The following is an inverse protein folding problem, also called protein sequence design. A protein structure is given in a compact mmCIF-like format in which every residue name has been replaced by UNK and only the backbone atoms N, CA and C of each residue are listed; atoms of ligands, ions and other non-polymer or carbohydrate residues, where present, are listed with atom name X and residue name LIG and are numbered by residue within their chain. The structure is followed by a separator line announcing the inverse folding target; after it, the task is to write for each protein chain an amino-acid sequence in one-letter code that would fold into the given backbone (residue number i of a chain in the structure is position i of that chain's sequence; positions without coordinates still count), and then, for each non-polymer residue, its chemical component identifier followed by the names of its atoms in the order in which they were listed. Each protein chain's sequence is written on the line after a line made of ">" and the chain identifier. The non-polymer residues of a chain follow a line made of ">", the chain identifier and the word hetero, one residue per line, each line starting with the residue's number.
data_IF_377965158540
#
_entry.id   IF_377965158540
#
_cell.length_a   1.000
_cell.length_b   1.000
_cell.length_c   1.000
_cell.angle_alpha   90.00
_cell.angle_beta   90.00
_cell.angle_gamma   90.00
#
_symmetry.space_group_name_H-M   'P 1'
#
loop_
_entity.id
_entity.type
_entity.pdbx_description
1 polymer ?
#
# COMPACT_ATOMS: atom_id res chain seq x y z
N UNK A 1 9.11 -14.08 11.01
CA UNK A 1 8.67 -13.06 9.89
C UNK A 1 7.58 -12.20 10.57
N UNK A 2 7.56 -10.99 11.71
CA UNK A 2 6.59 -10.56 11.82
C UNK A 2 5.82 -10.09 10.14
N UNK A 3 4.75 -9.97 10.08
CA UNK A 3 3.75 -9.10 9.08
C UNK A 3 3.29 -7.84 9.95
N UNK A 4 3.63 -6.65 9.11
CA UNK A 4 3.43 -5.25 9.27
C UNK A 4 1.87 -5.07 9.25
N UNK A 5 1.41 -4.99 10.32
CA UNK A 5 0.08 -4.55 10.54
C UNK A 5 -0.06 -3.70 10.12
N UNK A 6 -0.70 -3.01 8.92
CA UNK A 6 -1.31 -1.82 8.72
C UNK A 6 -2.67 -1.36 9.37
N UNK A 7 -2.91 -0.58 9.79
CA UNK A 7 -3.71 0.10 10.69
C UNK A 7 -4.96 0.22 9.11
N UNK A 8 -6.76 0.38 9.45
CA UNK A 8 -7.61 0.29 8.48
C UNK A 8 -7.31 1.67 7.67
N UNK A 9 -7.40 2.87 8.35
CA UNK A 9 -7.03 3.56 7.68
C UNK A 9 -6.09 4.21 6.67
N UNK A 10 -5.10 3.64 6.90
CA UNK A 10 -3.70 3.33 5.99
C UNK A 10 -4.43 2.86 4.86
N UNK A 11 -4.60 1.25 5.16
CA UNK A 11 -5.26 1.01 3.96
C UNK A 11 -6.11 1.68 2.96
N UNK A 12 -7.40 2.45 3.59
CA UNK A 12 -8.15 3.03 3.05
C UNK A 12 -7.30 4.12 2.15
N UNK A 13 -6.80 5.09 2.61
CA UNK A 13 -5.55 6.15 2.42
C UNK A 13 -4.96 5.24 0.87
N UNK A 14 -4.05 4.28 1.12
CA UNK A 14 -3.54 3.44 -0.36
C UNK A 14 -4.67 3.21 -0.95
N UNK A 15 -6.11 2.18 -0.97
CA UNK A 15 -6.48 2.12 -1.95
C UNK A 15 -7.54 3.19 -2.59
N UNK A 16 -7.70 4.70 -1.78
CA UNK A 16 -7.82 5.89 -2.57
C UNK A 16 -7.11 6.35 -3.75
N UNK A 17 -5.35 6.22 -3.19
CA UNK A 17 -4.62 6.57 -4.24
C UNK A 17 -4.14 5.88 -5.34
N UNK A 18 -4.52 4.06 -4.91
CA UNK A 18 -4.21 3.43 -6.25
C UNK A 18 -5.51 3.72 -7.09
N UNK A 19 -6.61 4.20 -6.44
CA UNK A 19 -7.83 4.30 -7.72
C UNK A 19 -7.58 5.60 -8.43
N UNK A 20 -6.80 6.25 -7.59
CA UNK A 20 -6.72 8.00 -8.27
C UNK A 20 -5.59 7.96 -9.49
N UNK A 21 -4.23 6.75 -8.93
CA UNK A 21 -3.50 6.61 -9.91
C UNK A 21 -2.96 5.72 -10.38
N UNK A 22 -4.18 4.62 -10.68
CA UNK A 22 -4.31 3.51 -11.22
C UNK A 22 -3.37 2.70 -11.62
N UNK A 23 -2.27 2.89 -10.61
CA UNK A 23 -1.07 2.12 -10.18
C UNK A 23 -0.55 2.04 -9.15
N UNK A 24 -1.17 0.07 -8.78
CA UNK A 24 -0.93 -0.46 -7.27
C UNK A 24 0.82 -0.38 -7.50
N UNK A 25 1.32 -0.42 -8.12
CA UNK A 25 2.78 -1.04 -8.01
C UNK A 25 3.87 0.40 -7.41
N UNK A 26 3.45 1.76 -8.05
CA UNK A 26 4.04 2.41 -8.04
C UNK A 26 3.11 3.24 -6.77
N UNK A 27 2.35 2.98 -6.45
CA UNK A 27 1.81 3.40 -4.68
C UNK A 27 2.30 2.20 -3.67
N UNK A 28 2.58 1.53 -4.00
CA UNK A 28 3.21 0.58 -3.04
C UNK A 28 4.94 0.89 -2.90
N UNK A 29 5.13 1.28 -4.29
CA UNK A 29 6.81 1.76 -4.04
C UNK A 29 6.88 2.75 -3.27
N UNK A 30 6.41 4.02 -3.53
CA UNK A 30 6.17 5.07 -2.62
C UNK A 30 5.54 5.32 -1.24
N UNK A 31 5.01 4.09 -0.68
CA UNK A 31 4.78 3.96 0.74
C UNK A 31 5.59 2.39 1.33
N UNK A 32 6.73 2.13 0.91
CA UNK A 32 7.48 1.21 1.18
C UNK A 32 6.87 -0.15 1.33
N UNK A 33 5.87 -0.51 0.77
CA UNK A 33 4.80 -1.72 0.62
C UNK A 33 5.38 -3.03 0.04
N UNK A 34 6.86 -2.88 0.54
CA UNK A 34 7.57 -4.13 -0.42
C UNK A 34 6.59 -5.59 -0.14
N UNK A 35 6.20 -6.15 -1.60
CA UNK A 35 5.80 -7.67 -1.61
C UNK A 35 6.99 -8.41 -0.62
N UNK A 36 6.88 -9.43 0.29
CA UNK A 36 7.54 -10.28 0.63
C UNK A 36 7.40 -11.46 -0.19
N UNK A 37 8.52 -11.38 -1.78
CA UNK A 37 8.89 -12.94 -2.36
C UNK A 37 9.59 -14.10 -1.68
#
# INVERSE_FOLDING_TARGET
>A
MQRKRYTLEFKEQILKEVREVGNAAQVARRHGIVPKV
#
